data_IF_041171344574
#
_entry.id   IF_041171344574
#
_cell.length_a   1.000
_cell.length_b   1.000
_cell.length_c   1.000
_cell.angle_alpha   90.00
_cell.angle_beta   90.00
_cell.angle_gamma   90.00
#
_symmetry.space_group_name_H-M   'P 1'
#
loop_
_entity.id
_entity.type
_entity.pdbx_description
1 polymer ?
#
# COMPACT_ATOMS: atom_id res chain seq x y z
N UNK A 1 2.71 16.74 -36.74
CA UNK A 1 1.74 16.27 -35.90
C UNK A 1 2.19 16.15 -34.92
N UNK A 2 1.69 16.70 -33.72
CA UNK A 2 2.85 16.09 -31.90
C UNK A 2 1.38 15.03 -31.87
N UNK A 3 2.04 13.93 -31.37
CA UNK A 3 1.84 13.39 -30.27
C UNK A 3 1.51 13.74 -29.38
N UNK A 4 0.48 13.62 -28.36
CA UNK A 4 -0.52 13.88 -27.03
C UNK A 4 0.28 13.24 -26.32
N UNK A 5 1.72 13.45 -25.72
CA UNK A 5 1.66 12.33 -24.60
C UNK A 5 0.46 12.06 -23.38
N UNK A 6 0.20 11.14 -23.92
CA UNK A 6 -0.62 10.43 -22.43
C UNK A 6 -0.50 10.56 -21.38
N UNK A 7 -0.76 12.00 -20.51
CA UNK A 7 -0.36 11.96 -19.28
C UNK A 7 -0.52 10.69 -18.19
N UNK A 8 0.39 10.35 -18.48
CA UNK A 8 0.78 9.03 -17.26
C UNK A 8 -0.08 9.51 -15.28
N UNK A 9 -1.43 8.76 -15.80
CA UNK A 9 -2.51 8.96 -14.63
C UNK A 9 -1.49 7.88 -13.59
N UNK A 10 -0.99 7.30 -13.69
CA UNK A 10 -0.03 6.09 -13.06
C UNK A 10 0.79 5.76 -11.60
N UNK A 11 1.01 7.16 -11.64
CA UNK A 11 2.35 7.81 -10.49
C UNK A 11 1.77 7.95 -8.95
N UNK A 12 0.22 8.41 -9.07
CA UNK A 12 0.19 8.61 -7.74
C UNK A 12 -0.54 7.82 -6.72
N UNK A 13 -1.09 6.56 -6.95
CA UNK A 13 -1.53 5.21 -6.33
C UNK A 13 -0.68 3.84 -6.92
N UNK A 14 -0.43 3.22 -5.47
CA UNK A 14 0.09 1.78 -5.26
C UNK A 14 -0.48 1.45 -4.54
N UNK A 15 -1.09 -0.04 -4.67
CA UNK A 15 -2.01 -0.59 -4.17
C UNK A 15 -1.65 -2.28 -4.38
N UNK A 16 -1.26 -2.75 -2.87
CA UNK A 16 -0.56 -4.30 -2.93
C UNK A 16 -0.83 -5.44 -1.94
N UNK A 17 -1.01 -5.85 -2.23
CA UNK A 17 -2.00 -7.63 -1.63
C UNK A 17 -0.54 -8.47 -1.08
N UNK A 18 -0.03 -8.72 0.44
CA UNK A 18 0.88 -9.43 0.59
C UNK A 18 0.81 -10.59 1.53
N UNK A 19 1.00 -11.46 1.99
CA UNK A 19 1.03 -12.34 2.92
C UNK A 19 2.13 -12.38 4.01
N UNK A 20 2.10 -12.40 4.85
CA UNK A 20 3.47 -11.86 5.95
C UNK A 20 3.82 -13.91 6.23
N UNK A 21 3.04 -14.60 5.66
CA UNK A 21 3.90 -16.04 6.34
C UNK A 21 4.52 -16.49 5.02
N UNK A 22 4.75 -15.58 3.89
CA UNK A 22 5.19 -16.02 2.93
C UNK A 22 6.77 -15.31 2.84
N UNK A 23 8.08 -15.61 1.98
CA UNK A 23 9.38 -14.84 1.92
C UNK A 23 9.56 -14.69 3.03
N UNK A 24 9.88 -15.54 3.92
CA UNK A 24 10.90 -15.66 4.49
C UNK A 24 11.58 -15.69 5.49
N UNK A 25 12.37 -16.38 4.34
CA UNK A 25 14.35 -16.90 4.32
C UNK A 25 14.75 -15.53 3.09
N UNK A 26 15.56 -15.73 3.28
CA UNK A 26 16.68 -14.71 2.38
C UNK A 26 16.50 -15.27 0.89
N UNK A 27 16.18 -13.87 -0.04
CA UNK A 27 16.01 -14.08 -1.02
C UNK A 27 14.70 -14.99 -1.73
N UNK A 28 13.85 -14.97 -0.51
CA UNK A 28 12.25 -15.30 -1.00
C UNK A 28 11.20 -14.13 -0.95
N UNK A 29 11.99 -13.00 -0.71
CA UNK A 29 10.93 -11.49 -0.23
C UNK A 29 10.16 -11.59 -1.58
N UNK A 30 10.18 -11.49 -2.13
CA UNK A 30 9.13 -11.72 -3.69
C UNK A 30 7.85 -12.53 -3.51
N UNK A 31 8.06 -13.87 -2.75
CA UNK A 31 6.80 -14.51 -2.25
C UNK A 31 5.88 -14.22 -1.55
N UNK A 32 6.47 -13.11 -0.64
CA UNK A 32 5.52 -12.34 -0.09
C UNK A 32 4.63 -11.30 -0.86
N UNK A 33 4.51 -11.48 -2.38
CA UNK A 33 3.78 -10.33 -3.23
C UNK A 33 2.37 -10.84 -3.26
N UNK A 34 1.42 -11.21 -2.75
CA UNK A 34 0.22 -11.55 -3.74
C UNK A 34 0.12 -10.77 -4.79
N UNK A 35 -0.40 -9.81 -5.06
CA UNK A 35 -0.52 -8.83 -5.95
C UNK A 35 0.09 -7.43 -5.62
N UNK A 36 0.42 -6.74 -6.67
CA UNK A 36 0.44 -5.08 -6.77
C UNK A 36 0.06 -4.47 -7.97
N UNK A 37 -0.18 -3.11 -7.62
CA UNK A 37 -0.44 -2.50 -9.19
C UNK A 37 0.59 -1.13 -8.90
N UNK A 38 0.93 -0.40 -9.62
CA UNK A 38 1.12 -1.14 -11.12
C UNK A 38 1.85 -2.02 -11.15
N UNK A 39 1.21 -3.38 -12.23
CA UNK A 39 2.30 -4.41 -12.09
C UNK A 39 3.41 -4.00 -13.17
N UNK A 40 3.74 -3.14 -13.71
CA UNK A 40 5.29 -2.81 -14.68
C UNK A 40 5.80 -2.59 -13.40
N UNK A 41 5.44 -1.74 -12.06
CA UNK A 41 6.98 -1.73 -11.33
C UNK A 41 8.22 -2.55 -11.31
N UNK A 42 9.07 -1.87 -11.17
CA UNK A 42 10.14 -2.87 -10.52
C UNK A 42 9.98 -3.68 -9.09
N UNK A 43 10.60 -5.26 -8.96
CA UNK A 43 10.81 -5.60 -7.76
C UNK A 43 11.32 -4.73 -6.55
N UNK A 44 12.34 -4.41 -6.69
CA UNK A 44 12.82 -3.38 -6.05
C UNK A 44 12.00 -2.14 -5.00
N UNK A 45 11.25 -1.73 -6.16
CA UNK A 45 10.21 -0.52 -5.37
C UNK A 45 8.85 -1.48 -4.80
N UNK A 46 8.69 -2.87 -5.04
CA UNK A 46 7.49 -3.34 -4.65
C UNK A 46 7.88 -4.39 -3.52
N UNK A 47 8.87 -4.34 -3.27
CA UNK A 47 9.67 -4.98 -2.04
C UNK A 47 9.89 -4.02 -1.10
N UNK A 48 10.34 -2.53 -1.30
CA UNK A 48 10.31 -1.38 -0.77
C UNK A 48 8.80 -1.18 -0.09
N UNK A 49 8.09 -0.85 -0.93
CA UNK A 49 6.69 -0.80 -0.33
C UNK A 49 6.13 -1.79 0.53
N UNK A 50 6.37 -3.06 0.35
CA UNK A 50 6.10 -4.42 1.37
C UNK A 50 6.73 -4.25 2.38
N UNK A 51 8.14 -4.18 2.68
CA UNK A 51 9.00 -4.23 3.59
C UNK A 51 8.61 -2.79 4.65
N UNK A 52 8.04 -1.76 3.88
CA UNK A 52 7.94 -0.85 5.00
C UNK A 52 6.74 -0.62 5.46
N UNK A 53 5.99 -1.52 5.08
CA UNK A 53 4.28 -1.62 5.38
C UNK A 53 4.40 -2.47 6.42
N UNK A 54 4.60 -4.21 6.46
CA UNK A 54 5.31 -4.87 7.18
C UNK A 54 5.92 -4.27 8.16
N UNK A 55 7.08 -3.70 8.12
CA UNK A 55 7.85 -3.26 9.58
C UNK A 55 6.83 -2.17 10.26
N UNK A 56 6.05 -1.27 9.73
CA UNK A 56 4.57 -0.61 10.11
C UNK A 56 3.99 -1.24 10.99
N UNK A 57 3.35 -2.14 9.87
CA UNK A 57 2.09 -2.86 11.31
C UNK A 57 3.16 -3.44 12.45
N UNK A 58 4.08 -4.11 12.37
CA UNK A 58 4.76 -4.91 13.33
C UNK A 58 4.96 -3.85 14.19
N UNK A 59 5.79 -2.38 13.78
CA UNK A 59 5.94 -1.75 15.26
C UNK A 59 4.76 -0.96 15.99
N UNK A 60 3.75 -1.45 15.11
CA UNK A 60 2.97 -0.62 15.90
C UNK A 60 1.65 -1.55 16.63
N UNK A 61 1.76 -2.90 16.29
CA UNK A 61 1.17 -3.84 16.91
C UNK A 61 1.99 -3.80 18.58
N UNK A 62 3.41 -3.81 18.58
CA UNK A 62 4.09 -3.44 19.90
C UNK A 62 3.32 -2.97 21.26
N UNK A 63 2.75 -1.63 20.47
CA UNK A 63 2.24 -0.59 21.56
C UNK A 63 0.61 -0.88 21.16
N UNK A 64 0.04 -1.66 20.59
CA UNK A 64 -1.43 -2.06 20.00
C UNK A 64 -1.47 -3.22 19.50
N UNK A 65 -1.33 -4.40 20.37
CA UNK A 65 -1.57 -5.57 19.97
C UNK A 65 -2.85 -6.47 19.32
N UNK A 66 -3.73 -5.83 20.21
CA UNK A 66 -5.49 -6.05 19.53
C UNK A 66 -5.69 -4.56 18.42
N UNK A 67 -5.14 -4.21 18.08
CA UNK A 67 -5.21 -2.72 16.76
C UNK A 67 -4.74 -2.81 16.06
N UNK A 68 -4.66 -3.04 15.21
CA UNK A 68 -3.78 -3.04 14.14
C UNK A 68 -3.88 -1.43 13.03
N UNK A 69 -3.04 -0.96 12.73
CA UNK A 69 -2.31 -0.01 12.51
C UNK A 69 -3.51 0.27 10.67
N UNK A 70 -4.25 1.19 10.76
CA UNK A 70 -5.18 1.35 9.87
C UNK A 70 -4.41 2.13 8.58
N UNK A 71 -3.94 3.38 9.26
CA UNK A 71 -3.52 4.45 8.73
C UNK A 71 -2.36 5.34 9.05
N UNK A 72 -1.23 5.63 8.23
CA UNK A 72 -0.90 6.53 8.15
C UNK A 72 -0.41 7.78 7.72
N UNK A 73 -0.49 8.48 7.89
CA UNK A 73 -0.16 9.92 7.05
C UNK A 73 0.78 10.84 7.19
N UNK A 74 1.58 10.72 6.28
CA UNK A 74 3.00 11.71 5.91
C UNK A 74 2.43 12.93 5.22
N UNK A 75 3.56 13.77 5.54
CA UNK A 75 3.55 14.96 4.24
C UNK A 75 2.93 14.97 2.65
N UNK A 76 3.52 13.70 2.03
CA UNK A 76 3.33 13.88 1.02
C UNK A 76 2.48 12.60 0.27
N UNK A 77 2.36 11.60 1.51
CA UNK A 77 1.37 10.10 1.15
C UNK A 77 0.69 9.95 2.17
N UNK A 78 -0.16 9.12 2.02
CA UNK A 78 -1.22 8.18 2.59
C UNK A 78 -1.13 7.31 2.69
N UNK A 79 -0.41 6.37 3.85
CA UNK A 79 -0.26 4.55 3.30
C UNK A 79 -2.21 4.27 4.62
N UNK A 80 -2.77 3.15 4.00
CA UNK A 80 -3.86 3.00 4.06
C UNK A 80 -3.76 1.37 4.29
N UNK A 81 -3.92 0.73 5.36
CA UNK A 81 -3.95 -0.54 5.64
C UNK A 81 -5.20 -1.70 6.24
N UNK A 82 -5.49 -2.61 5.61
CA UNK A 82 -6.11 -3.46 5.62
C UNK A 82 -5.57 -4.84 6.01
N UNK A 83 -6.01 -5.63 6.69
CA UNK A 83 -6.00 -7.22 6.75
C UNK A 83 -7.15 -7.87 6.89
N UNK A 84 -6.88 -8.21 5.42
CA UNK A 84 -8.11 -8.77 5.15
C UNK A 84 -8.88 -10.25 5.59
N UNK A 85 -7.45 -10.96 6.00
CA UNK A 85 -7.84 -12.33 6.79
C UNK A 85 -6.56 -12.26 7.46
N UNK A 86 -6.16 -13.20 8.45
CA UNK A 86 -4.90 -13.27 9.43
C UNK A 86 -4.14 -13.10 8.42
N UNK A 87 -2.84 -12.14 8.66
CA UNK A 87 -1.68 -12.39 8.20
C UNK A 87 -1.74 -11.72 6.77
N UNK A 88 -2.61 -11.55 6.03
CA UNK A 88 -3.02 -11.32 4.70
C UNK A 88 -3.48 -9.74 4.66
N UNK A 89 -2.65 -9.39 4.32
CA UNK A 89 -2.93 -7.81 4.12
C UNK A 89 -2.77 -6.91 2.65
N UNK A 90 -3.94 -6.11 2.83
CA UNK A 90 -3.86 -4.98 1.60
C UNK A 90 -3.83 -3.41 2.19
N UNK A 91 -2.92 -3.37 1.32
CA UNK A 91 -1.72 -1.31 1.88
C UNK A 91 -2.39 -0.91 0.48
N UNK A 92 -2.48 0.39 0.47
CA UNK A 92 -2.94 1.74 -0.42
C UNK A 92 -2.01 2.29 -0.34
N UNK A 93 -1.12 3.02 -1.23
CA UNK A 93 -0.28 4.12 -0.98
C UNK A 93 -0.59 5.20 -1.92
N UNK A 94 -1.12 6.68 -1.58
CA UNK A 94 -2.07 7.49 -1.84
C UNK A 94 -0.86 8.54 -1.79
N UNK A 95 -0.34 9.54 -2.91
CA UNK A 95 0.12 10.67 -3.05
C UNK A 95 -1.34 12.05 -2.78
N UNK A 96 -0.63 13.01 -1.87
CA UNK A 96 -1.47 13.82 -1.53
C UNK A 96 -1.16 14.89 -2.99
N UNK A 97 -2.16 15.65 -3.16
CA UNK A 97 -2.05 16.26 -4.01
C UNK A 97 -3.34 17.42 -3.51
N UNK A 98 -2.63 18.88 -3.92
CA UNK A 98 -3.25 20.65 -3.15
C UNK A 98 -4.79 20.46 -3.94
N UNK A 99 -5.16 19.84 -4.78
CA UNK A 99 -6.45 19.93 -5.54
C UNK A 99 -7.14 19.04 -5.28
N UNK A 100 -7.01 18.02 -4.88
CA UNK A 100 -7.80 17.04 -4.37
C UNK A 100 -8.09 16.83 -2.76
N UNK A 101 -7.77 17.57 -1.86
CA UNK A 101 -7.78 17.64 -0.40
C UNK A 101 -9.47 17.48 0.41
N UNK A 102 -10.43 17.61 -0.62
CA UNK A 102 -11.73 17.76 -0.29
C UNK A 102 -12.04 16.15 -0.85
N UNK A 103 -11.91 15.16 -1.24
CA UNK A 103 -12.19 14.17 -1.26
C UNK A 103 -11.70 13.06 -0.96
N UNK A 104 -10.65 13.07 -0.59
CA UNK A 104 -9.79 11.91 -0.16
C UNK A 104 -9.96 11.93 1.24
N UNK A 105 -10.98 11.81 1.51
CA UNK A 105 -11.19 11.83 3.13
C UNK A 105 -11.37 10.03 3.41
N UNK A 106 -10.24 9.41 4.32
CA UNK A 106 -9.79 8.57 4.73
C UNK A 106 -10.19 7.35 5.04
N UNK A 107 -11.65 7.59 5.28
CA UNK A 107 -12.89 6.46 5.50
C UNK A 107 -13.35 6.40 4.41
N UNK A 108 -13.33 6.81 3.31
CA UNK A 108 -13.42 6.56 1.94
C UNK A 108 -12.38 5.71 1.02
N UNK A 109 -11.43 5.60 1.27
CA UNK A 109 -10.20 4.30 1.46
C UNK A 109 -10.61 3.50 1.68
N UNK A 110 -10.50 3.42 3.25
CA UNK A 110 -11.18 2.09 4.51
C UNK A 110 -11.97 1.85 3.44
N UNK A 111 -12.93 2.29 3.00
CA UNK A 111 -14.44 1.69 2.49
C UNK A 111 -14.26 0.73 1.42
N UNK A 112 -13.04 1.14 0.21
CA UNK A 112 -13.05 0.71 -0.99
C UNK A 112 -12.11 -0.23 -0.58
N UNK A 113 -11.08 -0.74 0.39
CA UNK A 113 -10.56 -1.78 0.61
C UNK A 113 -11.18 -2.59 1.33
N UNK A 114 -12.49 -2.62 2.17
CA UNK A 114 -13.68 -3.33 2.26
C UNK A 114 -14.34 -3.79 1.58
N UNK A 115 -15.00 -3.14 0.35
CA UNK A 115 -15.78 -3.79 -0.74
C UNK A 115 -15.26 -4.22 -2.02
N UNK A 116 -13.85 -4.68 -2.10
CA UNK A 116 -13.93 -5.68 -3.01
C UNK A 116 -13.68 -6.81 -2.48
#
# INVERSE_FOLDING_TARGET
MGMASMSSGSESLRLCVFDLRRGQNEGQELDKILFFYPPDQTFSTQLSVIGLSEGLITFTRLFSPEAACEVIEAERHSHVFYEAEPDIWMVMVVEKNKEIEAIWRVNALQRILKEV
#
